data_IF_708100242721
#
_entry.id   IF_708100242721
#
_cell.length_a   1.000
_cell.length_b   1.000
_cell.length_c   1.000
_cell.angle_alpha   90.00
_cell.angle_beta   90.00
_cell.angle_gamma   90.00
#
_symmetry.space_group_name_H-M   'P 1'
#
loop_
_entity.id
_entity.type
_entity.pdbx_description
1 polymer ?
#
# COMPACT_ATOMS: atom_id res chain seq x y z
N UNK A 1 -29.62 44.97 7.72
CA UNK A 1 -28.87 44.49 8.40
C UNK A 1 -28.49 43.27 9.22
N UNK A 2 -29.60 42.83 9.53
CA UNK A 2 -29.56 41.21 10.27
C UNK A 2 -29.87 40.20 9.04
N UNK A 3 -30.71 40.36 8.23
CA UNK A 3 -30.59 39.81 6.99
C UNK A 3 -29.44 39.73 6.08
N UNK A 4 -28.32 40.44 5.98
CA UNK A 4 -26.43 40.81 5.62
C UNK A 4 -26.20 39.85 6.34
N UNK A 5 -25.90 40.31 7.75
CA UNK A 5 -25.51 38.86 8.87
C UNK A 5 -25.42 37.61 8.72
N UNK A 6 -27.13 36.51 8.35
CA UNK A 6 -27.20 35.81 8.73
C UNK A 6 -27.11 35.21 7.01
N UNK A 7 -27.08 36.04 6.02
CA UNK A 7 -26.62 35.71 4.73
C UNK A 7 -24.68 35.39 4.85
N UNK A 8 -24.26 36.24 5.81
CA UNK A 8 -22.50 36.20 5.62
C UNK A 8 -22.34 34.65 6.13
N UNK A 9 -23.19 34.62 7.16
CA UNK A 9 -23.05 33.47 8.44
C UNK A 9 -23.33 32.33 7.47
N UNK A 10 -24.21 31.79 7.20
CA UNK A 10 -24.62 31.38 5.78
C UNK A 10 -22.98 30.73 5.05
N UNK A 11 -22.85 31.92 4.38
CA UNK A 11 -21.58 31.58 3.68
C UNK A 11 -20.63 31.67 4.23
N UNK A 12 -20.68 31.49 5.65
CA UNK A 12 -19.02 31.01 6.26
C UNK A 12 -18.91 29.06 6.75
N UNK A 13 -20.54 29.04 6.96
CA UNK A 13 -20.86 27.19 6.97
C UNK A 13 -20.81 26.62 5.45
N UNK A 14 -20.46 27.45 4.72
CA UNK A 14 -20.12 26.82 3.36
C UNK A 14 -18.71 26.99 3.44
N UNK A 15 -17.63 25.95 4.15
CA UNK A 15 -16.64 26.34 4.58
C UNK A 15 -16.15 25.22 3.32
N UNK A 16 -15.41 25.65 2.52
CA UNK A 16 -15.06 25.13 0.99
C UNK A 16 -14.43 23.61 1.20
N UNK A 17 -15.34 22.78 0.73
CA UNK A 17 -15.62 21.66 0.90
C UNK A 17 -14.52 21.37 -0.13
N UNK A 18 -13.05 22.08 -0.16
CA UNK A 18 -12.24 21.38 -1.66
C UNK A 18 -12.84 19.42 -1.74
N UNK A 19 -13.43 19.69 -2.73
CA UNK A 19 -14.39 18.26 -3.57
C UNK A 19 -12.59 17.72 -3.71
N UNK A 20 -12.21 16.69 -2.83
CA UNK A 20 -10.93 15.61 -2.73
C UNK A 20 -11.35 14.82 -4.08
N UNK A 21 -10.76 14.63 -4.84
CA UNK A 21 -11.00 14.22 -6.01
C UNK A 21 -9.66 12.60 -5.84
N UNK A 22 -10.15 11.71 -5.85
CA UNK A 22 -8.90 10.39 -6.19
C UNK A 22 -8.67 10.37 -7.33
N UNK A 23 -7.87 10.20 -7.75
CA UNK A 23 -7.22 9.77 -9.57
C UNK A 23 -6.54 8.30 -9.22
N UNK A 24 -7.53 7.40 -9.30
CA UNK A 24 -6.98 6.19 -9.81
C UNK A 24 -6.28 5.91 -11.48
N UNK A 25 -5.10 5.53 -11.31
CA UNK A 25 -4.31 5.12 -12.71
C UNK A 25 -3.85 3.84 -12.51
N UNK A 26 -4.87 3.46 -13.32
CA UNK A 26 -3.95 1.94 -13.85
C UNK A 26 -3.14 1.36 -14.69
N UNK A 27 -2.62 2.26 -15.30
CA UNK A 27 -1.48 2.19 -16.29
C UNK A 27 -2.61 2.06 -17.84
N UNK A 28 -4.00 1.64 -17.64
CA UNK A 28 -4.85 1.25 -18.65
C UNK A 28 -6.31 1.98 -18.74
N UNK A 29 -6.25 2.48 -19.92
CA UNK A 29 -7.87 3.40 -20.16
C UNK A 29 -7.75 5.03 -19.71
N UNK A 30 -9.14 5.18 -19.17
CA UNK A 30 -9.06 6.83 -18.77
C UNK A 30 -8.75 6.68 -17.01
N UNK A 31 -7.89 7.39 -16.78
CA UNK A 31 -8.21 7.98 -15.21
C UNK A 31 -9.52 7.52 -14.56
N UNK A 32 -9.59 6.70 -13.64
CA UNK A 32 -11.05 6.68 -12.83
C UNK A 32 -11.01 8.00 -11.97
N UNK A 33 -11.71 8.95 -12.11
CA UNK A 33 -11.53 10.22 -10.96
C UNK A 33 -13.26 9.65 -9.87
N UNK A 34 -13.01 10.01 -8.92
CA UNK A 34 -14.32 10.36 -8.62
C UNK A 34 -13.87 10.75 -6.90
N UNK A 35 -15.25 11.34 -6.37
CA UNK A 35 -15.64 11.85 -4.73
C UNK A 35 -15.33 10.76 -4.03
N UNK A 36 -14.75 10.65 -2.91
CA UNK A 36 -14.53 9.67 -1.69
C UNK A 36 -15.98 10.05 -1.13
N UNK A 37 -16.57 9.15 -0.69
CA UNK A 37 -17.47 9.45 0.36
C UNK A 37 -16.81 9.32 1.87
N UNK A 38 -17.14 10.30 2.91
CA UNK A 38 -16.59 10.31 3.83
C UNK A 38 -17.26 9.63 4.68
N UNK A 39 -16.84 8.31 5.61
CA UNK A 39 -16.82 7.52 6.69
C UNK A 39 -16.52 7.42 7.43
N UNK A 40 -17.08 7.33 8.70
CA UNK A 40 -16.08 7.30 10.04
C UNK A 40 -14.71 6.37 10.21
N UNK A 41 -14.34 7.19 10.66
CA UNK A 41 -12.58 6.13 11.24
C UNK A 41 -12.78 4.72 11.79
N UNK A 42 -11.68 4.02 11.61
CA UNK A 42 -11.47 2.91 11.56
C UNK A 42 -10.96 2.63 13.09
N UNK A 43 -11.44 2.52 14.26
CA UNK A 43 -10.88 2.72 15.38
C UNK A 43 -9.93 1.43 15.96
N UNK A 44 -8.64 1.65 16.39
CA UNK A 44 -7.63 0.47 16.68
C UNK A 44 -7.77 0.89 18.17
N UNK A 45 -8.58 0.16 19.17
CA UNK A 45 -8.68 0.66 20.53
C UNK A 45 -7.32 0.18 20.91
N UNK A 46 -6.97 0.78 22.24
CA UNK A 46 -5.72 0.44 23.11
C UNK A 46 -5.67 -0.60 23.61
N UNK A 47 -6.53 -1.43 24.18
CA UNK A 47 -6.19 -3.20 24.17
C UNK A 47 -5.85 -4.10 22.89
N UNK A 48 -6.23 -3.62 21.71
CA UNK A 48 -6.25 -4.61 20.58
C UNK A 48 -4.60 -3.81 20.08
N UNK A 49 -4.74 -2.84 20.45
CA UNK A 49 -3.43 -1.78 20.00
C UNK A 49 -2.08 -2.38 20.66
N UNK A 50 -1.77 -3.06 21.97
CA UNK A 50 -1.29 -3.48 22.56
C UNK A 50 -1.05 -4.86 22.46
N UNK A 51 -1.92 -5.62 21.83
CA UNK A 51 -2.16 -7.51 21.88
C UNK A 51 -1.27 -7.28 20.48
N UNK A 52 -1.80 -6.33 19.70
CA UNK A 52 -0.97 -6.35 17.99
C UNK A 52 0.20 -6.15 18.07
N UNK A 53 0.61 -5.24 18.88
CA UNK A 53 2.58 -5.13 19.26
C UNK A 53 3.31 -5.90 19.64
N UNK A 54 2.74 -6.70 20.48
CA UNK A 54 3.02 -8.12 21.36
C UNK A 54 3.42 -9.01 20.44
N UNK A 55 2.26 -9.14 19.70
CA UNK A 55 2.17 -10.42 18.23
C UNK A 55 3.55 -10.21 17.62
N UNK A 56 3.35 -8.84 16.97
CA UNK A 56 4.06 -8.41 15.90
C UNK A 56 5.80 -8.60 16.55
N UNK A 57 6.15 -8.17 17.75
CA UNK A 57 7.22 -8.10 18.22
C UNK A 57 7.46 -9.70 18.71
N UNK A 58 6.67 -10.91 18.66
CA UNK A 58 7.00 -11.77 19.22
C UNK A 58 7.38 -12.72 17.93
N UNK A 59 6.48 -12.78 17.10
CA UNK A 59 6.72 -13.67 15.89
C UNK A 59 8.03 -12.84 15.08
N UNK A 60 8.60 -11.74 15.08
CA UNK A 60 9.67 -10.75 14.44
C UNK A 60 11.31 -11.75 15.19
N UNK A 61 11.05 -11.84 16.99
CA UNK A 61 11.86 -13.07 17.25
C UNK A 61 12.09 -14.52 17.00
N UNK A 62 10.94 -15.11 16.76
CA UNK A 62 10.39 -16.29 16.39
C UNK A 62 11.22 -16.32 14.72
N UNK A 63 11.10 -15.34 13.91
CA UNK A 63 11.91 -15.35 12.10
C UNK A 63 13.60 -15.01 12.49
N UNK A 64 13.84 -14.25 13.30
CA UNK A 64 15.38 -14.01 13.13
C UNK A 64 15.89 -15.64 14.10
N UNK A 65 15.57 -16.24 15.23
CA UNK A 65 15.63 -17.43 15.63
C UNK A 65 15.35 -18.79 14.38
N UNK A 66 14.66 -18.55 13.37
CA UNK A 66 14.73 -19.67 12.82
C UNK A 66 15.47 -19.22 11.13
N UNK A 67 15.81 -18.02 11.27
CA UNK A 67 16.67 -17.85 9.96
C UNK A 67 18.18 -17.97 10.70
N UNK A 68 18.22 -17.23 12.24
CA UNK A 68 19.59 -18.20 12.44
C UNK A 68 19.84 -19.77 12.47
N UNK A 69 18.86 -20.42 12.47
CA UNK A 69 18.56 -21.75 12.06
C UNK A 69 18.86 -22.62 10.93
N UNK A 70 18.21 -21.62 9.87
CA UNK A 70 18.26 -22.23 8.41
C UNK A 70 19.84 -22.01 7.90
N UNK A 71 20.61 -20.60 8.35
CA UNK A 71 21.66 -20.36 8.35
C UNK A 71 23.28 -20.64 8.77
N UNK A 72 22.57 -21.87 9.78
CA UNK A 72 23.61 -22.66 10.08
C UNK A 72 23.45 -23.96 10.22
N UNK A 73 23.51 -24.45 8.70
CA UNK A 73 24.57 -25.60 8.62
C UNK A 73 25.82 -26.05 8.79
N UNK A 74 26.89 -25.22 10.05
CA UNK A 74 27.69 -25.61 10.60
C UNK A 74 27.67 -25.03 11.86
N UNK A 75 26.89 -26.16 13.03
CA UNK A 75 27.63 -25.98 14.28
C UNK A 75 27.60 -24.95 14.97
N UNK A 76 26.39 -24.48 15.94
CA UNK A 76 26.70 -24.82 17.18
C UNK A 76 25.61 -24.59 18.16
N UNK A 77 24.59 -25.83 19.10
CA UNK A 77 23.88 -25.51 19.99
C UNK A 77 25.19 -24.77 21.23
N UNK A 78 24.10 -23.84 21.81
CA UNK A 78 23.98 -24.06 23.35
C UNK A 78 23.21 -22.77 23.64
N UNK A 79 22.11 -23.47 24.67
CA UNK A 79 21.26 -22.85 25.26
C UNK A 79 22.03 -22.44 26.11
N UNK A 80 21.78 -21.09 26.67
CA UNK A 80 21.72 -20.67 28.04
C UNK A 80 20.35 -20.02 28.83
N UNK A 81 19.84 -20.50 29.36
CA UNK A 81 18.71 -20.59 30.63
C UNK A 81 19.90 -19.53 31.79
N UNK A 82 19.00 -18.77 32.59
CA UNK A 82 19.33 -17.87 33.50
C UNK A 82 18.82 -16.70 33.66
N UNK A 83 18.17 -15.87 34.16
CA UNK A 83 17.40 -16.08 35.69
C UNK A 83 17.13 -15.39 36.78
N UNK A 84 15.60 -15.49 37.19
CA UNK A 84 14.73 -14.20 37.88
C UNK A 84 15.68 -13.83 39.10
N UNK A 85 15.45 -12.48 38.95
CA UNK A 85 15.64 -11.45 40.36
C UNK A 85 14.29 -10.98 40.71
N UNK A 86 13.58 -10.99 41.96
CA UNK A 86 12.73 -10.43 42.52
C UNK A 86 13.07 -8.98 42.74
N UNK A 87 11.86 -8.04 42.93
CA UNK A 87 11.57 -7.31 43.53
C UNK A 87 12.48 -5.51 43.12
N UNK A 88 11.70 -4.77 42.59
CA UNK A 88 11.50 -3.19 43.28
C UNK A 88 10.19 -2.47 43.14
N UNK A 89 9.45 -1.94 43.95
CA UNK A 89 8.24 -0.90 44.29
C UNK A 89 8.41 -0.05 43.44
N UNK A 90 6.70 -0.14 42.78
CA UNK A 90 6.92 1.87 41.87
C UNK A 90 7.38 2.55 42.36
N UNK A 91 8.14 3.51 41.14
CA UNK A 91 8.34 4.33 41.65
C UNK A 91 7.53 5.11 40.46
N UNK A 92 7.28 6.35 40.43
CA UNK A 92 6.23 7.08 39.52
C UNK A 92 7.60 7.46 38.14
N UNK A 93 6.67 7.25 37.02
CA UNK A 93 7.01 6.89 35.80
C UNK A 93 7.41 8.29 35.39
N UNK A 94 8.96 8.66 35.23
CA UNK A 94 9.62 10.00 34.42
C UNK A 94 9.34 10.16 33.02
N UNK A 95 9.35 11.41 32.66
CA UNK A 95 8.63 11.86 31.41
C UNK A 95 9.83 10.70 30.06
N UNK A 96 9.55 10.99 29.28
CA UNK A 96 10.32 10.32 28.13
C UNK A 96 11.49 10.95 27.94
N UNK A 97 11.65 12.27 28.21
CA UNK A 97 13.13 12.79 28.50
C UNK A 97 14.00 12.51 29.16
N UNK A 98 13.75 12.39 30.40
CA UNK A 98 14.00 12.12 31.64
C UNK A 98 14.73 10.47 31.44
N UNK A 99 14.26 9.57 30.96
CA UNK A 99 14.77 8.52 30.50
C UNK A 99 16.42 8.32 29.37
N UNK A 100 16.21 9.15 28.60
CA UNK A 100 17.09 9.44 27.73
C UNK A 100 18.34 10.18 27.87
N UNK A 101 18.11 10.90 28.87
CA UNK A 101 19.52 11.48 29.84
C UNK A 101 19.82 11.06 30.65
N UNK A 102 18.91 9.97 31.87
CA UNK A 102 19.54 8.78 32.45
C UNK A 102 20.52 7.33 31.93
N UNK A 103 20.18 7.54 30.51
CA UNK A 103 20.89 6.30 30.09
C UNK A 103 22.45 6.97 29.28
N UNK A 104 22.92 7.64 29.46
CA UNK A 104 23.93 8.55 28.82
C UNK A 104 24.89 8.60 30.58
N UNK A 105 25.56 7.45 30.72
CA UNK A 105 26.68 8.16 31.62
C UNK A 105 27.46 9.64 31.91
N UNK A 106 27.06 10.90 31.67
CA UNK A 106 27.48 11.88 31.48
C UNK A 106 26.54 12.73 32.30
N UNK A 107 26.74 12.93 33.26
CA UNK A 107 26.05 14.39 34.50
C UNK A 107 26.33 15.68 33.26
N UNK A 108 27.25 16.04 32.53
CA UNK A 108 27.47 17.19 32.30
C UNK A 108 26.73 17.16 30.68
N UNK A 109 26.29 15.81 29.96
CA UNK A 109 26.29 16.26 29.09
C UNK A 109 24.55 16.37 28.64
N UNK A 110 23.57 16.15 29.64
CA UNK A 110 22.30 16.81 29.83
C UNK A 110 22.09 18.27 29.81
N UNK A 111 23.03 18.54 30.53
CA UNK A 111 23.16 19.88 30.74
C UNK A 111 24.01 21.74 29.60
N UNK A 112 25.22 20.21 29.27
CA UNK A 112 25.64 21.17 28.24
C UNK A 112 24.64 21.87 26.56
N UNK A 113 23.19 21.12 26.93
CA UNK A 113 22.59 21.38 26.28
C UNK A 113 21.42 22.33 26.03
N UNK A 114 21.50 22.88 27.36
CA UNK A 114 20.64 24.11 28.07
C UNK A 114 21.70 25.22 28.05
N UNK A 115 22.95 25.11 28.07
CA UNK A 115 23.21 26.39 27.58
C UNK A 115 24.14 26.55 26.34
N UNK A 116 24.51 25.71 25.51
CA UNK A 116 24.87 25.82 23.90
C UNK A 116 23.62 25.17 23.36
N UNK A 117 23.17 26.36 22.16
CA UNK A 117 21.64 25.54 21.19
C UNK A 117 22.00 24.01 21.03
N UNK A 118 21.12 23.90 20.42
CA UNK A 118 20.61 22.47 19.27
C UNK A 118 21.92 21.64 18.68
N UNK A 119 22.95 21.20 18.90
CA UNK A 119 24.00 20.74 18.24
C UNK A 119 23.38 19.36 16.84
N UNK A 120 21.97 19.08 16.85
CA UNK A 120 21.62 18.13 15.91
C UNK A 120 21.57 18.79 14.65
N UNK A 121 21.46 18.10 13.83
CA UNK A 121 21.52 17.85 12.41
C UNK A 121 19.77 18.21 11.96
N UNK A 122 19.55 19.21 10.92
CA UNK A 122 18.31 18.92 10.39
C UNK A 122 17.80 17.68 10.34
N UNK A 123 18.24 16.62 10.18
CA UNK A 123 17.25 15.14 10.26
C UNK A 123 17.27 14.91 11.51
N UNK A 124 18.19 15.19 12.43
CA UNK A 124 18.44 14.31 13.68
C UNK A 124 16.87 15.33 14.63
N UNK A 125 16.94 16.74 14.14
CA UNK A 125 15.85 17.39 14.89
C UNK A 125 14.46 16.97 14.58
N UNK A 126 14.20 16.17 13.12
CA UNK A 126 12.73 15.83 12.69
C UNK A 126 12.69 14.69 12.85
N UNK A 127 13.70 14.50 13.18
CA UNK A 127 13.13 12.20 14.07
C UNK A 127 13.33 12.76 15.61
N UNK A 128 13.79 13.32 16.16
CA UNK A 128 13.63 14.00 17.58
C UNK A 128 11.76 14.72 17.93
N UNK A 129 11.69 15.79 17.38
CA UNK A 129 10.08 15.72 17.24
C UNK A 129 9.15 14.73 16.39
N UNK A 130 9.72 14.21 16.13
CA UNK A 130 8.54 12.75 15.12
C UNK A 130 8.54 12.25 16.77
N UNK A 131 9.63 11.43 17.22
CA UNK A 131 9.89 10.77 18.61
C UNK A 131 8.77 11.18 19.62
N UNK A 132 8.33 12.51 20.05
CA UNK A 132 7.87 13.27 21.12
C UNK A 132 6.30 13.10 20.75
N UNK A 133 6.08 13.72 19.05
CA UNK A 133 4.97 13.06 18.44
C UNK A 133 3.84 11.70 18.06
N UNK A 134 4.84 10.84 18.88
CA UNK A 134 4.08 9.30 19.23
C UNK A 134 4.34 8.83 20.65
N UNK A 135 4.40 9.84 21.32
CA UNK A 135 4.86 9.31 22.91
C UNK A 135 3.58 8.79 23.33
N UNK A 136 2.47 9.26 23.27
CA UNK A 136 1.15 8.57 23.72
C UNK A 136 0.98 7.17 23.83
N UNK A 137 1.22 7.25 22.62
CA UNK A 137 0.98 5.93 21.78
C UNK A 137 1.79 4.79 22.45
N UNK A 138 2.97 5.02 23.00
CA UNK A 138 3.89 3.83 23.92
C UNK A 138 2.96 3.98 25.04
N UNK A 139 2.57 4.69 25.90
CA UNK A 139 1.89 4.59 26.66
C UNK A 139 1.39 2.86 27.31
N UNK A 140 2.33 2.47 28.09
CA UNK A 140 2.05 0.99 28.48
C UNK A 140 2.24 -0.45 27.50
N UNK A 141 2.87 0.35 26.41
CA UNK A 141 3.51 -0.61 25.52
C UNK A 141 4.73 -1.09 25.59
N UNK A 142 5.45 -0.18 26.01
CA UNK A 142 6.80 -0.23 26.75
C UNK A 142 7.28 -1.75 28.03
N UNK A 143 5.93 -1.25 28.92
CA UNK A 143 5.82 -2.37 30.34
C UNK A 143 5.55 -3.82 29.23
N UNK A 144 4.31 -3.94 28.40
CA UNK A 144 4.03 -5.74 27.67
C UNK A 144 4.89 -6.21 27.05
N UNK A 145 6.22 -5.29 26.48
CA UNK A 145 7.14 -5.83 25.49
C UNK A 145 8.74 -6.17 26.14
N UNK A 146 8.68 -5.39 27.65
CA UNK A 146 9.69 -5.27 28.54
C UNK A 146 10.09 -6.62 28.66
N UNK A 147 9.97 -7.72 28.82
CA UNK A 147 10.56 -8.96 28.47
C UNK A 147 10.98 -9.44 27.21
N UNK A 148 10.72 -9.29 26.30
CA UNK A 148 10.30 -9.38 24.61
C UNK A 148 11.66 -8.66 24.24
N UNK A 149 12.04 -7.16 24.48
CA UNK A 149 12.76 -6.25 23.49
C UNK A 149 12.85 -4.96 24.57
N UNK A 150 14.14 -4.83 24.30
CA UNK A 150 14.11 -3.07 24.84
C UNK A 150 13.31 -1.98 24.41
N UNK A 151 12.02 -1.47 24.86
CA UNK A 151 11.36 -0.45 24.59
C UNK A 151 11.60 0.71 24.00
N UNK A 152 12.50 1.10 24.59
CA UNK A 152 13.20 2.52 23.62
C UNK A 152 13.91 2.21 22.35
N UNK A 153 14.82 1.42 22.25
CA UNK A 153 14.86 0.77 21.08
C UNK A 153 14.39 0.26 19.90
N UNK A 154 13.14 -0.24 20.32
CA UNK A 154 11.75 -0.72 19.47
C UNK A 154 11.50 0.83 19.07
N UNK A 155 10.88 1.65 20.04
CA UNK A 155 10.53 2.81 19.70
C UNK A 155 11.31 3.86 18.92
N UNK A 156 12.28 3.90 19.28
CA UNK A 156 13.73 4.52 18.44
C UNK A 156 13.23 4.10 16.87
N UNK A 157 13.46 2.69 16.84
CA UNK A 157 13.59 2.06 15.19
C UNK A 157 12.10 2.72 14.85
N UNK A 158 11.32 2.28 15.34
CA UNK A 158 9.78 2.58 14.54
C UNK A 158 9.34 4.02 14.10
N UNK A 159 9.61 5.00 15.42
CA UNK A 159 10.28 6.34 15.00
C UNK A 159 10.79 7.21 13.71
N UNK A 160 11.88 5.99 13.31
CA UNK A 160 12.70 6.07 12.44
C UNK A 160 12.37 5.31 10.87
N UNK A 161 11.57 4.21 11.02
CA UNK A 161 10.53 3.91 10.11
C UNK A 161 9.32 4.61 9.57
N UNK A 162 8.82 5.37 10.59
CA UNK A 162 7.87 6.27 10.59
C UNK A 162 8.17 7.60 9.68
N UNK A 163 9.53 8.10 10.60
CA UNK A 163 9.71 9.08 9.65
C UNK A 163 10.55 9.34 8.21
N UNK A 164 11.07 8.11 8.14
CA UNK A 164 11.41 7.56 6.60
C UNK A 164 10.60 7.28 5.57
N UNK A 165 9.23 6.96 6.14
CA UNK A 165 8.24 6.92 5.35
C UNK A 165 7.23 8.18 4.79
N UNK A 166 7.00 8.69 5.93
CA UNK A 166 6.21 9.96 5.67
C UNK A 166 7.73 11.14 4.87
N UNK A 167 8.90 10.78 5.22
CA UNK A 167 9.60 11.69 4.39
C UNK A 167 9.40 11.59 2.70
N UNK A 168 9.46 10.23 2.34
CA UNK A 168 9.21 9.91 1.14
C UNK A 168 7.58 9.82 0.73
N UNK A 169 7.00 9.80 1.28
CA UNK A 169 5.25 10.63 1.00
C UNK A 169 5.42 11.90 0.30
N UNK A 170 6.31 13.15 1.01
CA UNK A 170 6.19 14.22 0.56
C UNK A 170 6.87 14.64 0.11
N UNK A 171 8.12 13.64 -0.41
CA UNK A 171 9.33 14.12 -1.46
C UNK A 171 8.62 14.39 -2.65
N UNK A 172 9.01 15.09 -3.85
CA UNK A 172 8.43 15.31 -5.21
C UNK A 172 9.29 14.05 -6.26
N UNK A 173 10.06 13.21 -6.05
CA UNK A 173 10.35 12.11 -6.88
C UNK A 173 9.50 10.89 -6.88
N UNK A 174 9.19 10.44 -7.66
CA UNK A 174 8.26 9.21 -7.24
C UNK A 174 8.54 7.89 -7.57
N UNK A 175 9.89 7.77 -6.24
CA UNK A 175 10.39 6.30 -6.01
C UNK A 175 9.75 6.07 -4.31
N UNK A 176 8.75 6.02 -3.99
CA UNK A 176 8.02 5.41 -3.04
C UNK A 176 7.90 4.17 -3.09
N UNK A 177 8.96 3.42 -2.12
CA UNK A 177 9.42 2.22 -1.80
C UNK A 177 7.91 1.69 -1.17
N UNK A 178 7.89 -0.10 -1.74
CA UNK A 178 6.85 -0.18 -1.41
C UNK A 178 6.34 0.31 0.17
N UNK A 179 6.88 0.12 1.09
CA UNK A 179 6.91 0.65 2.47
C UNK A 179 6.29 1.45 2.60
N UNK A 180 6.50 3.13 1.79
CA UNK A 180 5.59 4.25 1.72
C UNK A 180 4.35 3.88 1.28
N UNK A 181 3.96 3.22 0.34
CA UNK A 181 2.72 2.98 -0.24
C UNK A 181 2.22 2.55 1.14
N UNK A 182 2.32 1.21 0.91
CA UNK A 182 1.57 0.68 2.28
C UNK A 182 1.01 1.50 3.20
N UNK A 183 2.19 2.14 4.13
CA UNK A 183 1.72 2.91 4.99
C UNK A 183 0.83 3.94 4.50
N UNK A 184 0.82 4.60 3.45
CA UNK A 184 -0.66 5.44 3.06
C UNK A 184 -1.37 5.32 2.63
N UNK A 185 -1.59 3.94 1.79
CA UNK A 185 -2.60 3.05 1.41
C UNK A 185 -3.47 2.87 3.39
N UNK A 186 -2.76 2.40 4.07
CA UNK A 186 -3.07 1.71 5.24
C UNK A 186 -3.69 3.14 6.14
N UNK A 187 -2.71 4.21 5.95
CA UNK A 187 -3.78 5.81 6.70
C UNK A 187 -4.76 5.67 5.71
N UNK A 188 -5.31 5.69 4.64
CA UNK A 188 -6.54 6.07 4.05
C UNK A 188 -7.60 5.23 4.52
N UNK A 189 -7.17 3.67 4.32
CA UNK A 189 -8.04 2.72 4.89
C UNK A 189 -8.66 3.00 6.26
N UNK A 190 -7.88 3.45 6.97
CA UNK A 190 -7.98 3.25 8.59
C UNK A 190 -8.90 4.95 9.03
N UNK A 191 -8.24 5.80 8.84
CA UNK A 191 -8.46 7.39 9.17
C UNK A 191 -9.32 8.16 8.08
N UNK A 192 -9.33 7.49 6.65
CA UNK A 192 -9.63 8.36 5.53
C UNK A 192 -9.17 9.17 4.63
N UNK A 193 -9.20 9.64 3.69
CA UNK A 193 -8.18 10.70 2.59
C UNK A 193 -8.49 11.81 3.30
N UNK A 194 -9.42 12.28 4.06
CA UNK A 194 -9.39 13.62 4.62
C UNK A 194 -8.35 13.52 5.99
N UNK A 195 -8.65 12.78 6.90
CA UNK A 195 -7.80 13.02 8.23
C UNK A 195 -5.73 13.06 7.05
N UNK A 196 -5.65 12.04 6.58
CA UNK A 196 -4.48 11.81 5.38
C UNK A 196 -3.96 12.83 4.79
N UNK A 197 -4.64 14.03 4.36
CA UNK A 197 -4.40 15.21 3.97
C UNK A 197 -4.26 16.34 4.57
N UNK A 198 -4.47 16.46 6.54
CA UNK A 198 -4.16 17.11 7.20
C UNK A 198 -2.74 16.40 7.55
N UNK A 199 -2.72 15.26 8.17
CA UNK A 199 -1.29 14.69 8.50
C UNK A 199 -0.48 15.07 7.58
N UNK A 200 -0.66 15.14 6.16
CA UNK A 200 0.53 15.27 5.33
C UNK A 200 0.73 17.01 5.25
N UNK A 201 -0.02 17.74 5.27
CA UNK A 201 -0.03 19.53 5.95
C UNK A 201 0.77 19.10 7.04
N UNK A 202 0.39 18.59 8.22
CA UNK A 202 0.92 18.38 9.58
C UNK A 202 2.42 18.46 9.89
N UNK A 203 2.58 17.34 8.86
CA UNK A 203 4.15 16.65 8.76
C UNK A 203 5.04 17.97 7.96
N UNK A 204 4.56 18.42 6.63
CA UNK A 204 5.35 19.02 6.12
C UNK A 204 6.08 20.73 7.27
N UNK A 205 4.47 20.96 8.13
CA UNK A 205 4.99 21.68 9.16
C UNK A 205 6.06 21.24 10.05
N UNK A 206 5.88 20.31 10.89
CA UNK A 206 6.43 19.70 12.01
C UNK A 206 8.26 19.39 10.81
N UNK A 207 8.43 19.17 9.73
CA UNK A 207 9.85 19.37 9.30
C UNK A 207 10.25 20.69 8.99
N UNK A 208 9.32 21.92 9.39
CA UNK A 208 10.01 23.13 8.76
C UNK A 208 10.21 23.63 10.16
N UNK A 209 9.30 23.55 10.80
CA UNK A 209 9.17 24.05 12.67
C UNK A 209 10.69 23.00 13.10
N UNK A 210 10.71 22.19 12.90
CA UNK A 210 11.73 21.04 13.56
C UNK A 210 13.44 21.40 13.16
N UNK A 211 13.46 21.95 11.74
CA UNK A 211 14.19 22.71 11.05
C UNK A 211 15.21 23.80 11.59
N UNK A 212 14.24 24.13 11.86
CA UNK A 212 14.51 26.22 12.57
C UNK A 212 14.57 26.04 13.86
N UNK A 213 14.46 25.12 14.75
CA UNK A 213 14.00 24.80 16.27
C UNK A 213 15.24 25.37 16.68
N UNK A 214 16.18 25.76 17.76
CA UNK A 214 16.97 26.32 18.76
C UNK A 214 17.47 25.27 19.90
N UNK A 215 16.12 24.77 20.36
CA UNK A 215 15.78 24.17 21.10
C UNK A 215 15.39 23.14 21.50
N UNK A 216 15.47 21.65 22.44
CA UNK A 216 14.39 20.74 22.54
C UNK A 216 13.37 21.22 23.25
N UNK A 217 12.71 21.88 23.75
CA UNK A 217 11.80 22.41 24.17
C UNK A 217 10.76 22.77 22.88
N UNK A 218 11.85 23.80 21.71
CA UNK A 218 10.56 23.80 20.56
C UNK A 218 10.39 22.74 20.10
N UNK A 219 11.70 21.28 19.34
CA UNK A 219 10.86 19.91 18.96
C UNK A 219 10.07 19.30 19.60
N UNK A 220 9.63 19.02 20.87
CA UNK A 220 8.71 18.85 22.01
C UNK A 220 7.40 19.12 21.46
N UNK A 221 7.24 20.68 21.40
CA UNK A 221 6.34 21.59 21.22
C UNK A 221 5.76 21.38 19.85
N UNK A 222 6.90 21.55 18.73
CA UNK A 222 6.74 21.17 17.39
C UNK A 222 5.97 19.44 17.44
N UNK A 223 6.43 18.66 17.96
CA UNK A 223 5.95 17.09 17.53
C UNK A 223 4.85 16.93 18.58
N UNK A 224 4.66 17.48 19.45
CA UNK A 224 3.33 17.45 20.04
C UNK A 224 2.09 17.87 19.01
N UNK A 225 2.56 18.80 18.70
CA UNK A 225 1.40 19.82 17.75
C UNK A 225 0.65 18.47 16.55
N UNK A 226 1.72 18.20 16.41
CA UNK A 226 2.05 17.31 15.04
C UNK A 226 0.68 15.68 15.97
N UNK A 227 1.43 15.48 16.66
CA UNK A 227 0.75 14.44 17.57
C UNK A 227 -0.48 14.91 17.67
N UNK A 228 -1.17 15.79 17.82
CA UNK A 228 -2.32 16.69 18.41
C UNK A 228 -3.71 15.91 16.76
N UNK A 229 -2.47 16.32 15.73
CA UNK A 229 -3.28 15.97 14.05
C UNK A 229 -2.99 14.36 13.41
N UNK A 230 -2.14 13.64 14.75
CA UNK A 230 -2.30 12.53 13.83
C UNK A 230 -3.34 11.47 15.06
N UNK A 231 -3.77 12.75 16.24
CA UNK A 231 -4.43 11.67 17.47
C UNK A 231 -4.19 10.00 17.52
N UNK A 232 -4.56 9.70 18.88
CA UNK A 232 -4.38 8.51 19.28
C UNK A 232 -4.63 7.55 18.18
N UNK A 233 -5.40 7.35 17.36
CA UNK A 233 -6.11 6.17 16.48
C UNK A 233 -4.87 6.06 15.33
N UNK A 234 -4.67 7.39 15.10
CA UNK A 234 -3.72 7.33 13.80
C UNK A 234 -2.24 7.14 14.30
N UNK A 235 -1.70 7.42 15.40
CA UNK A 235 -0.54 7.03 15.86
C UNK A 235 -0.78 5.23 15.96
N UNK A 236 -1.59 4.76 16.82
CA UNK A 236 -1.63 3.48 16.50
C UNK A 236 -1.63 2.38 15.52
N UNK A 237 -2.39 3.39 14.17
CA UNK A 237 -1.94 2.69 12.47
C UNK A 237 -0.71 2.96 12.07
N UNK A 238 0.01 3.98 12.41
CA UNK A 238 1.43 3.82 12.04
C UNK A 238 2.28 2.91 12.69
N UNK A 239 2.42 3.15 14.25
CA UNK A 239 3.14 1.96 14.63
C UNK A 239 2.60 0.59 14.41
N UNK A 240 1.74 0.17 14.12
CA UNK A 240 0.96 -0.87 13.39
C UNK A 240 1.57 -1.73 12.24
N UNK A 241 1.62 -0.41 11.05
CA UNK A 241 1.80 -0.50 9.81
C UNK A 241 3.02 -0.84 9.97
N UNK A 242 4.04 0.54 10.68
CA UNK A 242 5.47 0.41 10.37
C UNK A 242 6.45 -0.83 11.01
N UNK A 243 5.86 -1.55 12.34
CA UNK A 243 5.80 -2.72 12.76
C UNK A 243 5.49 -3.93 11.91
N UNK A 244 4.68 -3.81 10.92
CA UNK A 244 4.01 -5.04 10.01
C UNK A 244 5.18 -4.70 9.33
N UNK A 245 5.71 -3.83 8.33
CA UNK A 245 6.71 -4.02 7.57
C UNK A 245 8.07 -4.14 7.24
N UNK A 246 8.56 -4.57 8.97
CA UNK A 246 9.92 -4.78 9.34
C UNK A 246 9.64 -6.75 8.89
N UNK A 247 10.83 -6.89 7.83
CA UNK A 247 10.95 -7.57 7.14
C UNK A 247 10.52 -7.30 5.13
N UNK A 248 10.33 -6.42 5.61
CA UNK A 248 9.95 -5.94 4.07
C UNK A 248 8.61 -6.08 3.44
N UNK A 249 8.42 -6.46 2.06
CA UNK A 249 7.18 -6.66 1.58
C UNK A 249 6.43 -7.78 1.97
N UNK A 250 7.57 -8.75 2.08
CA UNK A 250 6.59 -10.30 2.41
C UNK A 250 5.83 -9.97 3.57
N UNK A 251 6.58 -9.59 4.46
CA UNK A 251 6.26 -9.55 6.01
C UNK A 251 4.87 -8.65 5.94
N UNK A 252 4.64 -7.66 5.65
CA UNK A 252 3.63 -6.62 5.06
C UNK A 252 2.19 -7.49 4.43
N UNK A 253 2.47 -8.37 3.35
CA UNK A 253 1.41 -9.06 3.08
C UNK A 253 1.17 -10.23 3.87
N UNK A 254 1.99 -10.70 5.22
CA UNK A 254 1.87 -11.54 5.82
C UNK A 254 1.39 -10.86 7.37
N UNK A 255 1.77 -10.06 7.67
CA UNK A 255 0.91 -9.38 9.00
C UNK A 255 -0.01 -8.21 8.70
N UNK A 256 0.11 -7.72 7.42
CA UNK A 256 -1.32 -6.79 7.00
C UNK A 256 -2.46 -7.03 7.20
N UNK A 257 -2.86 -7.73 7.01
CA UNK A 257 -4.22 -8.80 7.23
C UNK A 257 -4.76 -9.04 8.49
N UNK A 258 -3.80 -9.61 9.57
CA UNK A 258 -3.77 -9.65 11.23
C UNK A 258 -4.01 -8.37 11.34
N UNK A 259 -3.77 -7.20 11.12
CA UNK A 259 -4.16 -5.89 11.99
C UNK A 259 -5.20 -6.21 12.70
N UNK A 260 -5.60 -5.12 13.58
CA UNK A 260 -6.86 -5.03 14.58
C UNK A 260 -7.92 -3.91 13.71
N UNK A 261 -9.03 -4.36 13.29
CA UNK A 261 -9.56 -3.74 12.36
C UNK A 261 -9.90 -3.94 10.60
N UNK A 262 -8.65 -4.56 10.47
CA UNK A 262 -8.38 -4.91 9.31
C UNK A 262 -9.64 -4.93 7.82
N UNK A 263 -10.77 -5.79 8.16
CA UNK A 263 -11.81 -6.10 7.47
C UNK A 263 -12.55 -4.45 7.22
N UNK A 264 -12.66 -3.98 8.30
CA UNK A 264 -13.41 -2.89 7.95
C UNK A 264 -12.23 -1.85 7.21
N UNK A 265 -11.53 -1.67 8.04
CA UNK A 265 -10.41 -1.08 6.78
C UNK A 265 -10.40 -1.31 5.57
N UNK A 266 -10.39 -2.49 4.87
CA UNK A 266 -10.29 -2.50 3.77
C UNK A 266 -11.51 -2.56 3.16
N UNK A 267 -12.94 -2.43 3.60
CA UNK A 267 -14.27 -2.37 3.02
C UNK A 267 -14.17 -0.55 2.86
N UNK A 268 -13.88 0.19 4.07
CA UNK A 268 -13.36 1.42 3.88
C UNK A 268 -12.23 2.43 2.49
N UNK A 269 -11.46 1.32 2.46
CA UNK A 269 -10.29 1.26 1.21
C UNK A 269 -10.81 1.28 0.14
N UNK A 270 -11.84 0.44 -0.31
CA UNK A 270 -12.68 0.25 -1.22
C UNK A 270 -13.59 1.25 -1.73
N UNK A 271 -14.15 1.87 -0.22
CA UNK A 271 -15.03 2.93 -0.92
C UNK A 271 -15.12 4.43 -0.97
N UNK A 272 -13.23 4.34 -0.19
CA UNK A 272 -13.09 6.06 -0.45
C UNK A 272 -11.65 6.40 -0.64
N UNK A 273 -10.82 4.66 -0.68
CA UNK A 273 -9.88 4.91 -1.64
C UNK A 273 -9.73 4.62 -2.91
N UNK A 274 -10.81 3.08 -2.94
CA UNK A 274 -10.44 2.63 -4.52
C UNK A 274 -10.01 1.54 -4.81
N UNK A 275 -9.49 1.53 -4.21
CA UNK A 275 -8.02 0.09 -4.15
C UNK A 275 -8.60 -0.96 -2.99
N UNK A 276 -7.79 -2.27 -3.37
CA UNK A 276 -7.86 -3.47 -2.51
C UNK A 276 -6.83 -3.34 -1.30
N UNK A 277 -7.21 -2.77 -0.30
CA UNK A 277 -6.07 -3.04 0.87
C UNK A 277 -4.91 -4.14 0.99
N UNK A 278 -5.42 -5.14 0.88
CA UNK A 278 -4.42 -6.14 0.82
C UNK A 278 -3.67 -6.31 -0.08
N UNK A 279 -3.90 -6.29 -1.68
CA UNK A 279 -3.44 -5.80 -3.08
C UNK A 279 -2.28 -4.64 -2.99
N UNK A 280 -2.67 -3.47 -1.78
CA UNK A 280 -1.86 -2.26 -1.90
C UNK A 280 -0.35 -3.05 -0.99
N UNK A 281 -1.07 -3.91 0.12
CA UNK A 281 0.12 -4.49 1.34
C UNK A 281 1.11 -5.16 0.29
N UNK A 282 0.85 -6.12 -0.37
CA UNK A 282 1.20 -7.20 -1.12
C UNK A 282 2.10 -6.04 -2.55
N UNK A 283 1.93 -4.53 -2.75
CA UNK A 283 3.14 -4.21 -3.17
C UNK A 283 1.97 -4.54 -4.85
N UNK A 284 0.57 -4.31 -4.85
CA UNK A 284 -0.16 -4.13 -6.09
C UNK A 284 -0.44 -2.43 -6.20
N UNK A 285 0.26 -1.46 -5.44
CA UNK A 285 0.33 0.28 -5.45
C UNK A 285 1.59 0.37 -6.26
N UNK A 286 1.55 0.64 -6.85
CA UNK A 286 2.79 1.16 -7.78
C UNK A 286 3.72 2.67 -6.93
N UNK A 287 2.44 4.05 -6.75
CA UNK A 287 2.99 4.75 -6.26
C UNK A 287 1.37 5.66 -6.03
N UNK A 288 1.75 6.42 -4.30
CA UNK A 288 0.70 7.21 -3.76
C UNK A 288 1.26 8.31 -3.97
N UNK A 289 0.77 9.83 -4.44
CA UNK A 289 1.08 10.95 -4.56
C UNK A 289 -0.32 11.88 -3.87
N UNK A 290 0.35 13.02 -3.36
CA UNK A 290 -0.37 13.56 -2.88
C UNK A 290 -0.15 15.34 -3.66
N UNK A 291 -0.79 15.95 -4.49
CA UNK A 291 -0.43 17.15 -5.37
C UNK A 291 -0.82 18.09 -4.16
N UNK A 292 -0.13 19.58 -4.82
CA UNK A 292 -0.30 20.35 -4.05
C UNK A 292 -2.14 20.96 -3.74
N UNK A 293 -2.84 20.71 -5.16
CA UNK A 293 -3.81 21.08 -5.49
C UNK A 293 -4.65 20.37 -4.82
N UNK A 294 -4.50 19.40 -4.10
CA UNK A 294 -5.70 18.87 -3.09
C UNK A 294 -6.15 17.62 -4.11
N UNK A 295 -5.26 17.00 -5.24
CA UNK A 295 -6.03 15.50 -6.04
C UNK A 295 -4.76 14.91 -4.80
N UNK A 296 -5.33 13.23 -4.92
CA UNK A 296 -5.19 12.05 -4.70
C UNK A 296 -4.56 11.03 -5.70
N UNK A 297 -3.53 10.96 -6.13
CA UNK A 297 -3.12 10.03 -7.89
C UNK A 297 -2.61 8.61 -7.19
N UNK A 298 -3.76 7.90 -7.46
CA UNK A 298 -2.75 6.46 -7.10
C UNK A 298 -2.54 5.73 -8.13
N UNK A 299 -0.99 5.24 -8.49
CA UNK A 299 -1.50 4.08 -9.28
C UNK A 299 -1.12 2.92 -9.29
N UNK A 300 -2.27 1.83 -9.72
CA UNK A 300 -2.45 0.96 -9.18
C UNK A 300 -2.28 -0.38 -10.34
N UNK A 301 -1.87 -1.52 -10.11
CA UNK A 301 -2.47 -2.62 -10.92
C UNK A 301 -3.36 -3.11 -10.89
N UNK A 302 -4.19 -2.93 -11.64
CA UNK A 302 -5.79 -3.37 -12.22
C UNK A 302 -6.32 -4.46 -11.02
N UNK A 303 -5.66 -5.20 -10.83
CA UNK A 303 -5.52 -5.78 -9.67
C UNK A 303 -5.74 -5.96 -8.68
N UNK A 304 -5.53 -4.76 -7.93
CA UNK A 304 -5.44 -3.67 -6.87
C UNK A 304 -6.79 -2.53 -6.77
N UNK A 305 -7.55 -2.41 -7.76
CA UNK A 305 -8.42 -1.11 -7.99
C UNK A 305 -9.76 -1.97 -7.12
N UNK A 306 -10.73 -1.84 -6.42
CA UNK A 306 -11.73 -2.20 -6.16
C UNK A 306 -13.09 -1.70 -7.30
N UNK A 307 -13.60 -3.02 -6.70
CA UNK A 307 -14.64 -3.29 -8.11
C UNK A 307 -15.76 -2.08 -7.89
N UNK A 308 -15.82 -1.57 -6.84
CA UNK A 308 -16.83 -0.30 -6.66
C UNK A 308 -16.37 0.97 -7.53
N UNK A 309 -15.24 1.25 -7.01
CA UNK A 309 -14.26 2.15 -8.14
C UNK A 309 -14.29 2.69 -9.50
N UNK A 310 -14.91 1.65 -10.38
CA UNK A 310 -14.81 0.45 -11.76
C UNK A 310 -15.94 1.64 -11.95
N UNK A 311 -17.39 1.78 -11.66
CA UNK A 311 -18.73 2.50 -11.78
C UNK A 311 -19.54 1.86 -12.71
N UNK A 312 -20.77 2.31 -13.20
CA UNK A 312 -21.74 1.73 -13.63
C UNK A 312 -21.56 1.49 -15.21
N UNK A 313 -20.89 0.76 -15.82
CA UNK A 313 -20.64 -0.06 -17.19
C UNK A 313 -19.06 -0.39 -16.95
N UNK A 314 -18.17 -0.37 -15.85
CA UNK A 314 -17.01 -1.48 -15.86
C UNK A 314 -17.87 -2.77 -14.67
N UNK A 315 -18.50 -2.67 -14.54
CA UNK A 315 -18.98 -4.29 -13.25
C UNK A 315 -18.48 -5.06 -14.59
N UNK A 316 -17.26 -5.69 -13.67
CA UNK A 316 -16.64 -7.08 -13.48
C UNK A 316 -17.95 -7.90 -12.77
N UNK A 317 -19.46 -8.39 -13.78
CA UNK A 317 -20.82 -9.20 -13.51
C UNK A 317 -19.91 -10.06 -12.27
N UNK A 318 -20.72 -10.47 -11.60
CA UNK A 318 -20.76 -11.24 -10.26
C UNK A 318 -19.91 -12.40 -10.26
N UNK A 319 -18.78 -12.15 -9.17
CA UNK A 319 -17.87 -13.01 -8.38
C UNK A 319 -19.09 -13.55 -7.16
N UNK A 320 -19.18 -14.97 -7.13
CA UNK A 320 -19.85 -15.50 -5.97
C UNK A 320 -18.55 -15.78 -5.01
N UNK A 321 -18.41 -15.79 -3.89
CA UNK A 321 -17.83 -16.08 -2.76
C UNK A 321 -16.65 -17.01 -2.75
N UNK A 322 -15.32 -17.14 -2.83
CA UNK A 322 -14.48 -17.90 -2.78
C UNK A 322 -12.78 -17.80 -3.51
N UNK A 323 -12.34 -17.85 -2.03
CA UNK A 323 -10.79 -18.56 -2.60
C UNK A 323 -9.50 -17.27 -2.97
N UNK A 324 -8.82 -17.24 -2.36
CA UNK A 324 -7.60 -16.70 -2.51
C UNK A 324 -6.25 -17.23 -3.23
N UNK A 325 -6.30 -16.87 -4.15
CA UNK A 325 -5.61 -17.37 -5.26
C UNK A 325 -4.96 -16.60 -6.53
N UNK A 326 -3.94 -15.87 -7.01
CA UNK A 326 -3.57 -15.07 -7.92
C UNK A 326 -4.65 -15.82 -8.95
N UNK A 327 -5.56 -15.05 -9.75
CA UNK A 327 -5.93 -15.84 -10.91
C UNK A 327 -5.75 -15.37 -12.18
N UNK A 328 -5.51 -15.72 -13.46
CA UNK A 328 -5.45 -15.54 -14.59
C UNK A 328 -6.96 -15.27 -14.69
N UNK A 329 -7.39 -14.74 -15.75
CA UNK A 329 -9.04 -13.88 -15.85
C UNK A 329 -9.54 -15.32 -16.63
N UNK A 330 -10.71 -15.51 -16.33
CA UNK A 330 -11.35 -16.65 -16.77
C UNK A 330 -12.83 -17.66 -16.32
N UNK A 331 -12.66 -18.80 -17.26
CA UNK A 331 -13.63 -19.68 -16.28
C UNK A 331 -13.46 -20.28 -14.89
N UNK A 332 -14.23 -20.83 -14.09
CA UNK A 332 -13.01 -21.46 -12.86
C UNK A 332 -12.62 -22.58 -13.07
N UNK A 333 -13.31 -23.31 -14.04
CA UNK A 333 -12.39 -24.69 -13.79
C UNK A 333 -11.90 -25.04 -15.22
N UNK A 334 -11.50 -23.73 -15.82
CA UNK A 334 -11.07 -23.44 -16.98
C UNK A 334 -9.35 -23.69 -17.52
N UNK A 335 -8.53 -24.92 -18.26
CA UNK A 335 -7.61 -24.81 -18.95
C UNK A 335 -6.88 -23.40 -19.09
N UNK A 336 -5.59 -23.00 -18.79
CA UNK A 336 -5.23 -21.70 -19.54
C UNK A 336 -4.45 -22.01 -20.57
N UNK A 337 -5.00 -21.19 -21.53
CA UNK A 337 -5.29 -20.99 -22.90
C UNK A 337 -3.88 -19.68 -23.31
N UNK A 338 -3.17 -19.60 -24.23
CA UNK A 338 -2.94 -18.36 -24.85
C UNK A 338 -3.93 -17.70 -25.57
N UNK A 339 -3.83 -16.36 -25.67
CA UNK A 339 -4.59 -15.71 -26.50
C UNK A 339 -4.08 -15.62 -28.15
N UNK A 340 -2.82 -14.84 -28.08
CA UNK A 340 -2.30 -15.07 -29.04
C UNK A 340 -1.38 -16.55 -29.28
N UNK A 341 -1.25 -17.18 -30.06
CA UNK A 341 -0.61 -18.32 -30.01
C UNK A 341 0.80 -18.23 -29.74
N UNK A 342 1.82 -19.00 -29.28
CA UNK A 342 3.17 -19.04 -28.89
C UNK A 342 4.17 -20.61 -29.86
N UNK A 343 2.87 -21.36 -30.30
CA UNK A 343 3.35 -22.52 -30.70
C UNK A 343 3.14 -22.86 -32.37
N UNK A 344 2.92 -21.75 -32.76
CA UNK A 344 2.43 -21.67 -34.52
C UNK A 344 3.51 -20.29 -35.02
N UNK A 345 4.64 -21.36 -35.28
CA UNK A 345 5.85 -20.37 -35.63
C UNK A 345 6.16 -21.15 -37.37
N UNK A 346 5.99 -22.11 -37.48
CA UNK A 346 5.82 -22.66 -38.86
C UNK A 346 4.50 -23.07 -39.79
N UNK A 347 3.97 -23.65 -39.25
CA UNK A 347 2.46 -24.10 -39.76
C UNK A 347 1.19 -23.13 -40.28
N UNK A 348 1.01 -23.56 -41.73
CA UNK A 348 -0.03 -22.76 -42.39
C UNK A 348 -1.34 -23.57 -42.02
N UNK A 349 -1.13 -24.19 -41.38
CA UNK A 349 -2.81 -25.36 -41.75
C UNK A 349 -4.05 -24.73 -41.06
N UNK A 350 -3.62 -23.36 -39.62
CA UNK A 350 -4.84 -22.96 -39.61
C UNK A 350 -4.37 -21.08 -40.44
N UNK A 351 -4.38 -21.10 -41.34
CA UNK A 351 -3.87 -19.44 -42.08
C UNK A 351 -2.86 -18.94 -41.41
N UNK A 352 -1.35 -19.64 -40.73
CA UNK A 352 -0.65 -19.05 -39.58
C UNK A 352 0.71 -19.27 -41.05
N UNK A 353 2.12 -18.80 -40.57
CA UNK A 353 2.44 -18.95 -38.86
C UNK A 353 2.14 -17.84 -38.04
N UNK A 354 1.31 -17.85 -37.18
CA UNK A 354 0.89 -16.81 -36.27
C UNK A 354 1.52 -16.30 -35.80
N UNK A 355 2.47 -17.13 -34.64
CA UNK A 355 3.26 -16.52 -33.49
C UNK A 355 4.23 -15.63 -33.97
N UNK A 356 5.16 -15.18 -35.22
CA UNK A 356 5.78 -14.37 -35.47
C UNK A 356 4.68 -13.40 -35.82
N UNK A 357 3.81 -13.17 -36.32
CA UNK A 357 2.66 -12.14 -36.43
C UNK A 357 2.74 -11.53 -35.11
N UNK A 358 2.32 -12.25 -34.17
CA UNK A 358 1.81 -11.89 -33.16
C UNK A 358 2.78 -11.10 -31.67
N UNK A 359 4.53 -11.60 -32.33
CA UNK A 359 5.36 -11.46 -31.64
C UNK A 359 5.84 -10.12 -32.29
N UNK A 360 5.79 -9.53 -33.07
CA UNK A 360 5.60 -8.19 -33.65
C UNK A 360 5.08 -6.77 -32.56
N UNK A 361 3.55 -7.39 -32.28
CA UNK A 361 2.92 -6.49 -31.46
C UNK A 361 3.63 -6.64 -29.48
N UNK A 362 4.15 -7.82 -29.55
CA UNK A 362 4.40 -8.09 -28.13
C UNK A 362 5.79 -7.10 -27.81
N UNK A 363 6.80 -7.32 -28.82
CA UNK A 363 7.97 -6.82 -29.22
C UNK A 363 7.64 -4.75 -29.32
N UNK A 364 6.64 -4.10 -29.60
CA UNK A 364 6.70 -3.05 -29.42
C UNK A 364 6.27 -2.88 -28.37
N UNK A 365 5.68 -3.52 -27.50
CA UNK A 365 4.81 -3.31 -25.98
C UNK A 365 6.03 -3.86 -25.12
N UNK A 366 7.38 -3.77 -25.42
CA UNK A 366 8.30 -4.65 -24.60
C UNK A 366 7.91 -5.61 -23.45
N UNK A 367 7.00 -6.51 -24.15
CA UNK A 367 6.24 -7.59 -23.67
C UNK A 367 6.91 -9.13 -23.92
N UNK A 368 6.73 -9.92 -23.35
CA UNK A 368 6.76 -11.50 -23.65
C UNK A 368 5.07 -12.00 -24.11
N UNK A 369 5.15 -13.13 -25.31
CA UNK A 369 4.53 -13.93 -25.10
C UNK A 369 3.39 -14.57 -24.25
N UNK A 370 4.50 -15.04 -23.18
CA UNK A 370 4.40 -15.91 -21.84
C UNK A 370 3.99 -15.04 -20.78
N UNK A 371 3.47 -13.61 -20.94
CA UNK A 371 3.61 -12.78 -19.88
C UNK A 371 1.67 -13.05 -19.76
N UNK A 372 1.13 -13.23 -18.34
CA UNK A 372 0.13 -13.70 -17.80
C UNK A 372 -1.43 -12.69 -18.79
N UNK A 373 -0.91 -11.45 -19.31
CA UNK A 373 -1.29 -10.59 -20.07
C UNK A 373 -2.59 -11.25 -21.86
N UNK A 374 -1.41 -12.13 -22.20
CA UNK A 374 -1.72 -12.91 -22.86
C UNK A 374 -2.49 -14.27 -22.60
N UNK A 375 -2.24 -14.73 -21.38
CA UNK A 375 -3.12 -16.13 -20.80
C UNK A 375 -4.66 -15.89 -20.51
N UNK A 376 -5.68 -16.50 -20.68
CA UNK A 376 -6.80 -16.77 -20.18
C UNK A 376 -7.52 -18.23 -19.39
N UNK A 377 -8.29 -18.11 -19.03
CA UNK A 377 -9.01 -19.74 -18.24
C UNK A 377 -9.88 -19.91 -19.13
N UNK A 378 -10.30 -21.06 -20.02
CA UNK A 378 -11.29 -21.26 -21.02
C UNK A 378 -11.47 -22.76 -20.49
N UNK A 379 -12.81 -22.62 -20.50
CA UNK A 379 -13.38 -24.33 -20.42
C UNK A 379 -14.35 -25.07 -21.31
N UNK A 380 -14.34 -25.87 -21.55
CA UNK A 380 -14.78 -27.05 -22.57
C UNK A 380 -14.34 -26.84 -23.78
N UNK A 381 -13.06 -26.43 -24.28
CA UNK A 381 -12.24 -25.73 -25.35
C UNK A 381 -10.95 -26.99 -25.29
N UNK A 382 -10.64 -27.99 -26.19
CA UNK A 382 -9.26 -28.56 -26.27
C UNK A 382 -9.34 -28.71 -28.15
N UNK A 383 -8.19 -28.52 -28.17
CA UNK A 383 -7.61 -28.03 -29.61
C UNK A 383 -7.03 -26.78 -30.02
N UNK A 384 -6.46 -27.04 -31.56
CA UNK A 384 -5.82 -25.68 -32.08
C UNK A 384 -6.92 -24.56 -32.53
N UNK A 385 -6.94 -23.67 -32.27
CA UNK A 385 -7.49 -22.29 -32.90
C UNK A 385 -8.09 -22.01 -34.06
N UNK A 386 -8.92 -22.41 -34.88
CA UNK A 386 -9.39 -21.60 -36.33
C UNK A 386 -8.24 -20.82 -36.59
N UNK A 387 -8.64 -20.84 -38.36
CA UNK A 387 -7.84 -19.53 -38.96
C UNK A 387 -9.03 -18.28 -38.19
N UNK A 388 -10.01 -18.06 -38.41
CA UNK A 388 -11.25 -17.25 -38.13
C UNK A 388 -10.70 -16.72 -36.53
N UNK A 389 -10.15 -17.26 -35.77
CA UNK A 389 -9.97 -16.69 -34.11
C UNK A 389 -8.38 -16.07 -34.70
N UNK A 390 -7.55 -16.72 -35.17
CA UNK A 390 -6.21 -15.74 -35.42
C UNK A 390 -6.77 -14.88 -35.66
N UNK A 391 -7.43 -14.55 -37.21
CA UNK A 391 -7.36 -13.59 -38.10
C UNK A 391 -7.89 -12.40 -37.17
N UNK A 392 -9.19 -12.70 -36.83
CA UNK A 392 -9.98 -11.75 -35.91
C UNK A 392 -9.08 -11.11 -34.63
N UNK A 393 -8.36 -11.81 -34.41
CA UNK A 393 -7.43 -11.63 -33.03
C UNK A 393 -6.11 -10.29 -33.40
N UNK A 394 -5.88 -10.60 -34.40
CA UNK A 394 -4.26 -9.98 -35.31
C UNK A 394 -5.40 -8.98 -35.78
N UNK A 395 -6.41 -8.98 -36.28
CA UNK A 395 -7.25 -7.22 -36.69
C UNK A 395 -7.21 -6.80 -35.48
N UNK A 396 -7.89 -7.48 -34.16
CA UNK A 396 -8.27 -5.98 -33.11
C UNK A 396 -6.67 -6.02 -33.08
N UNK A 397 -5.58 -6.36 -32.51
CA UNK A 397 -4.61 -5.99 -32.20
C UNK A 397 -3.99 -5.10 -32.79
N UNK A 398 -4.16 -5.28 -34.40
CA UNK A 398 -3.94 -4.39 -34.98
C UNK A 398 -4.46 -2.73 -35.31
N UNK A 399 -5.68 -2.75 -35.39
CA UNK A 399 -6.75 -1.46 -35.14
C UNK A 399 -5.97 -1.00 -33.42
N UNK A 400 -5.68 -1.44 -32.32
CA UNK A 400 -5.62 -0.67 -31.10
C UNK A 400 -3.76 -0.59 -31.14
N UNK A 401 -3.21 -1.24 -31.92
CA UNK A 401 -1.74 -0.31 -31.57
C UNK A 401 -1.52 0.52 -33.02
N UNK A 402 -2.34 0.80 -33.67
CA UNK A 402 -2.38 1.56 -34.71
C UNK A 402 -2.16 2.88 -34.58
N UNK A 403 -1.80 3.41 -33.17
CA UNK A 403 -1.70 4.99 -32.92
C UNK A 403 -0.41 5.23 -31.93
N UNK A 404 -0.10 4.01 -31.74
CA UNK A 404 0.89 4.12 -30.43
C UNK A 404 2.23 4.37 -30.49
N UNK A 405 2.68 5.56 -30.15
CA UNK A 405 4.49 5.95 -30.72
C UNK A 405 5.93 5.77 -30.02
N UNK A 406 5.16 5.33 -28.00
CA UNK A 406 5.91 5.15 -27.24
C UNK A 406 5.73 3.41 -26.48
N UNK A 407 6.82 2.81 -26.30
CA UNK A 407 6.81 1.45 -25.36
C UNK A 407 5.69 1.47 -24.16
N UNK A 408 5.45 2.37 -23.38
CA UNK A 408 4.21 2.24 -22.44
C UNK A 408 2.80 2.75 -23.37
N UNK A 409 2.66 3.23 -24.09
CA UNK A 409 1.45 3.26 -25.11
C UNK A 409 0.96 2.51 -25.48
N UNK A 410 2.07 1.54 -26.78
CA UNK A 410 2.27 0.43 -27.16
C UNK A 410 1.67 -0.74 -26.00
N UNK A 411 2.24 -1.01 -25.27
CA UNK A 411 1.84 -2.01 -24.08
C UNK A 411 0.80 -1.84 -23.07
N UNK A 412 0.36 -0.77 -23.03
CA UNK A 412 -1.19 -0.14 -22.79
C UNK A 412 -2.33 -0.09 -23.40
N UNK A 413 -2.07 0.06 -25.11
CA UNK A 413 -2.87 -0.57 -26.15
C UNK A 413 -3.11 -2.22 -26.33
N UNK A 414 -1.62 -2.38 -26.21
CA UNK A 414 -1.77 -4.33 -26.23
C UNK A 414 -2.75 -4.57 -25.60
N UNK A 415 -2.27 -4.31 -23.75
CA UNK A 415 -3.04 -5.11 -22.79
C UNK A 415 -4.84 -4.97 -22.74
N UNK A 416 -4.50 -3.76 -23.07
CA UNK A 416 -6.17 -3.21 -22.94
C UNK A 416 -7.37 -4.38 -23.80
N UNK A 417 -6.54 -4.61 -25.46
CA UNK A 417 -7.31 -5.12 -26.59
C UNK A 417 -7.12 -7.29 -26.00
N UNK A 418 -5.69 -6.84 -25.39
CA UNK A 418 -5.73 -9.01 -24.96
C UNK A 418 -7.01 -8.72 -23.63
N UNK A 419 -7.30 -7.76 -23.00
CA UNK A 419 -8.11 -8.15 -21.69
C UNK A 419 -9.54 -7.77 -22.56
N UNK A 420 -9.59 -7.11 -23.36
CA UNK A 420 -11.28 -7.25 -24.44
C UNK A 420 -11.60 -8.40 -24.77
N UNK A 421 -10.67 -9.50 -25.61
CA UNK A 421 -10.38 -10.64 -26.11
C UNK A 421 -10.52 -11.68 -25.22
N UNK A 422 -9.87 -11.66 -23.69
CA UNK A 422 -10.24 -12.42 -22.59
C UNK A 422 -11.50 -12.34 -22.16
N UNK A 423 -12.09 -11.34 -22.02
CA UNK A 423 -13.49 -11.29 -21.66
C UNK A 423 -14.73 -11.47 -22.58
N UNK A 424 -14.34 -11.52 -24.17
CA UNK A 424 -15.26 -12.37 -25.21
C UNK A 424 -15.11 -13.44 -25.06
N UNK A 425 -14.07 -14.11 -24.76
CA UNK A 425 -13.37 -15.40 -24.80
C UNK A 425 -14.55 -16.40 -23.78
N UNK A 426 -14.68 -15.20 -22.39
CA UNK A 426 -15.13 -15.82 -21.38
C UNK A 426 -16.41 -15.44 -21.41
N UNK A 427 -17.36 -14.88 -22.31
CA UNK A 427 -18.92 -14.21 -22.24
C UNK A 427 -19.34 -15.20 -23.36
N UNK A 428 -20.10 -15.67 -22.90
CA UNK A 428 -21.09 -17.11 -23.70
C UNK A 428 -21.64 -16.19 -24.61
N UNK A 429 -22.16 -16.95 -25.59
CA UNK A 429 -22.86 -16.10 -26.85
C UNK A 429 -21.52 -15.55 -27.67
N UNK A 430 -20.97 -15.08 -27.32
CA UNK A 430 -19.57 -13.86 -28.33
C UNK A 430 -19.30 -14.43 -29.17
N UNK A 431 -18.71 -14.05 -30.25
CA UNK A 431 -18.51 -14.05 -31.71
C UNK A 431 -17.18 -15.11 -31.13
N UNK A 432 -16.35 -14.19 -30.40
CA UNK A 432 -15.28 -15.21 -30.15
C UNK A 432 -14.92 -16.48 -29.41
N UNK A 433 -15.24 -16.34 -28.66
CA UNK A 433 -16.33 -17.61 -27.95
C UNK A 433 -16.98 -18.79 -28.72
N UNK A 434 -17.63 -18.47 -29.46
CA UNK A 434 -18.09 -19.33 -30.49
C UNK A 434 -17.25 -19.99 -31.34
N UNK A 435 -16.39 -19.01 -31.98
CA UNK A 435 -15.13 -19.72 -32.64
C UNK A 435 -14.30 -20.38 -32.06
N UNK A 436 -14.06 -21.04 -31.01
CA UNK A 436 -13.67 -21.77 -29.99
C UNK A 436 -14.07 -23.04 -29.39
N UNK A 437 -15.82 -22.64 -28.95
CA UNK A 437 -16.61 -23.88 -28.49
C UNK A 437 -17.09 -24.46 -29.85
N UNK A 438 -17.66 -23.65 -30.74
CA UNK A 438 -17.75 -24.54 -32.38
C UNK A 438 -17.44 -25.41 -32.72
N UNK A 439 -16.03 -25.21 -32.82
CA UNK A 439 -14.81 -26.07 -33.46
C UNK A 439 -14.60 -27.67 -32.86
N UNK A 440 -15.14 -27.24 -31.74
CA UNK A 440 -15.19 -28.88 -30.76
C UNK A 440 -16.71 -29.48 -30.55
N UNK A 441 -17.36 -29.34 -31.83
CA UNK A 441 -18.61 -29.59 -31.92
C UNK A 441 -18.60 -29.89 -33.35
N UNK A 442 -18.22 -31.31 -34.25
CA UNK A 442 -18.38 -31.43 -35.22
C UNK A 442 -17.15 -32.80 -35.18
#
# INVERSE_FOLDING_TARGET
MRAFVIAVLLLLTAGCATTRVVNLNTGYGKTISYTPTESDPVEIGRDAFKQAVTQLVLDMKLDVAFKELEGDDRRSLLASSGGVVDGAQGRAVPSAYERICQRQDDPNGCMGMLAGGLTFGPMERRMMALYFALDTVWEGVEDAIRDMVNGAALRAMVTTMIGTALMMLVAPEPITKVIAVALTASLIAYLGTGPVWNLGRGFLRLMDESRDAANVSELERAGHRFGKILGDNGARVLVIVALSALGGKNAMAAQGPRMPGFAQAAVRAEAEGGFVLAGALSGGVQSISISAAGVLNIALAPTAVAAVAMGPGAGVGTLPAGGAGGGIQGDPDGEVHHICTDKNEVSSASGGPWTPLFENFFKQADMKMSDRANQVRISGHQGPHPRGYHEEIFRRLTLAMKGCRDVAQCRGSLTRELGRIARDLTTEGSKLRMLITKAAGN
#
